data_IF_526823629075
#
_entry.id   IF_526823629075
#
_cell.length_a   1.000
_cell.length_b   1.000
_cell.length_c   1.000
_cell.angle_alpha   90.00
_cell.angle_beta   90.00
_cell.angle_gamma   90.00
#
_symmetry.space_group_name_H-M   'P 1'
#
loop_
_entity.id
_entity.type
_entity.pdbx_description
1 polymer ?
#
# COMPACT_ATOMS: atom_id res chain seq x y z
N UNK A 1 42.52 -9.45 -0.98
CA UNK A 1 41.14 -8.94 -0.24
C UNK A 1 40.34 -8.59 -1.17
N UNK A 2 39.22 -9.07 -1.56
CA UNK A 2 38.57 -8.55 -2.47
C UNK A 2 36.85 -8.54 -1.58
N UNK A 3 35.97 -7.44 -1.85
CA UNK A 3 34.34 -7.30 -1.75
C UNK A 3 33.51 -8.74 -1.58
N UNK A 4 33.19 -8.89 -0.53
CA UNK A 4 32.09 -9.78 -0.03
C UNK A 4 30.93 -8.67 0.37
N UNK A 5 30.72 -7.43 -0.13
CA UNK A 5 29.46 -6.52 0.04
C UNK A 5 28.42 -6.91 -0.53
N UNK A 6 28.39 -8.13 -0.01
CA UNK A 6 26.98 -8.42 -1.16
C UNK A 6 26.01 -8.54 -0.47
N UNK A 7 24.92 -7.25 0.06
CA UNK A 7 24.10 -7.27 0.63
C UNK A 7 22.73 -8.03 0.10
N UNK A 8 22.84 -9.02 0.98
CA UNK A 8 22.06 -10.29 1.63
C UNK A 8 20.82 -8.98 1.86
N UNK A 9 19.69 -8.41 1.16
CA UNK A 9 18.28 -8.02 1.74
C UNK A 9 18.24 -9.33 2.73
N UNK A 10 18.21 -8.66 4.16
CA UNK A 10 17.41 -9.89 4.92
C UNK A 10 16.41 -10.70 4.43
N UNK A 11 15.78 -11.69 4.39
CA UNK A 11 15.27 -12.75 4.36
C UNK A 11 13.70 -12.59 5.09
N UNK A 12 14.26 -11.37 5.74
CA UNK A 12 13.09 -10.62 7.01
C UNK A 12 12.50 -9.48 6.31
N UNK A 13 13.40 -8.80 5.89
CA UNK A 13 13.40 -7.35 4.97
C UNK A 13 12.41 -7.92 4.27
N UNK A 14 12.59 -8.97 2.89
CA UNK A 14 11.72 -9.17 2.18
C UNK A 14 10.07 -9.31 2.11
N UNK A 15 10.20 -10.33 3.29
CA UNK A 15 8.97 -10.39 3.43
C UNK A 15 7.94 -9.63 4.45
N UNK A 16 8.55 -8.78 5.34
CA UNK A 16 7.96 -7.27 5.56
C UNK A 16 7.67 -6.46 4.21
N UNK A 17 8.52 -6.40 3.37
CA UNK A 17 8.53 -5.75 2.02
C UNK A 17 7.15 -6.79 1.30
N UNK A 18 7.21 -7.69 1.36
CA UNK A 18 6.04 -8.55 0.80
C UNK A 18 4.46 -8.27 1.06
N UNK A 19 4.52 -8.14 2.70
CA UNK A 19 3.42 -8.06 3.31
C UNK A 19 2.82 -6.56 3.02
N UNK A 20 3.76 -5.80 3.38
CA UNK A 20 3.27 -4.48 3.04
C UNK A 20 2.47 -3.95 1.36
N UNK A 21 3.47 -4.99 0.41
CA UNK A 21 2.56 -4.69 -0.77
C UNK A 21 1.13 -5.38 -0.52
N UNK A 22 1.03 -6.88 0.16
CA UNK A 22 -0.26 -7.32 0.15
C UNK A 22 -1.07 -6.34 1.22
N UNK A 23 -1.11 -5.80 1.95
CA UNK A 23 -1.48 -4.70 2.89
C UNK A 23 -2.13 -3.78 2.04
N UNK A 24 -1.31 -3.25 1.44
CA UNK A 24 -1.31 -2.20 0.48
C UNK A 24 -2.49 -2.08 -0.89
N UNK A 25 -2.20 -3.47 -1.55
CA UNK A 25 -3.41 -3.75 -2.25
C UNK A 25 -4.80 -4.15 -1.87
N UNK A 26 -4.70 -4.75 -0.17
CA UNK A 26 -6.11 -5.28 0.27
C UNK A 26 -6.78 -3.96 0.53
N UNK A 27 -5.83 -3.20 1.21
CA UNK A 27 -6.42 -1.45 1.64
C UNK A 27 -7.09 -0.63 0.73
N UNK A 28 -6.21 -0.95 -0.32
CA UNK A 28 -6.51 -0.24 -1.53
C UNK A 28 -7.62 -0.83 -2.58
N UNK A 29 -7.43 -1.91 -2.87
CA UNK A 29 -9.21 -2.64 -2.75
C UNK A 29 -10.42 -2.43 -1.91
N UNK A 30 -10.23 -2.45 -0.75
CA UNK A 30 -11.08 -2.11 0.16
C UNK A 30 -11.53 -0.41 0.05
N UNK A 31 -10.56 0.57 -0.46
CA UNK A 31 -11.15 1.47 -0.52
C UNK A 31 -11.96 1.98 -2.17
N UNK A 32 -11.38 1.37 -3.36
CA UNK A 32 -12.36 1.50 -4.21
C UNK A 32 -13.68 0.40 -4.36
N UNK A 33 -13.69 -0.53 -3.22
CA UNK A 33 -15.08 -1.36 -3.43
C UNK A 33 -16.19 -0.35 -2.48
N UNK A 34 -15.78 0.16 -1.52
CA UNK A 34 -16.83 0.40 0.06
C UNK A 34 -16.33 1.93 -0.27
N UNK A 35 -16.01 3.27 -1.17
CA UNK A 35 -15.82 4.35 -1.04
C UNK A 35 -16.67 5.43 0.52
N UNK A 36 -18.26 4.80 -0.08
CA UNK A 36 -19.41 5.69 0.51
C UNK A 36 -19.19 4.97 2.28
N UNK A 37 -19.10 3.81 2.70
CA UNK A 37 -19.07 3.66 3.99
C UNK A 37 -17.86 4.14 4.81
N UNK A 38 -16.36 3.84 3.87
CA UNK A 38 -14.69 4.65 4.62
C UNK A 38 -14.98 6.26 4.32
N UNK A 39 -16.05 6.74 2.97
CA UNK A 39 -16.89 7.99 3.27
C UNK A 39 -17.10 8.63 4.57
N UNK A 40 -18.29 7.61 5.04
CA UNK A 40 -19.02 7.61 6.54
C UNK A 40 -18.12 7.48 7.68
N UNK A 41 -17.10 6.64 7.82
CA UNK A 41 -16.55 6.17 8.61
C UNK A 41 -15.71 7.29 9.04
N UNK A 42 -14.83 7.89 7.71
CA UNK A 42 -13.86 8.89 8.11
C UNK A 42 -14.50 10.02 8.59
N UNK A 43 -15.73 10.42 8.26
CA UNK A 43 -16.58 11.06 8.80
C UNK A 43 -16.93 11.09 10.23
N UNK A 44 -17.53 10.10 10.43
CA UNK A 44 -17.63 9.80 12.07
C UNK A 44 -16.61 9.51 13.56
N UNK A 45 -15.19 9.63 12.41
CA UNK A 45 -14.20 9.40 13.41
C UNK A 45 -13.26 10.56 13.25
N UNK A 46 -13.22 11.26 12.35
CA UNK A 46 -12.41 12.46 12.03
C UNK A 46 -13.01 13.79 12.80
N UNK A 47 -14.22 13.67 13.14
CA UNK A 47 -14.96 14.61 13.21
C UNK A 47 -15.55 15.97 12.13
N UNK A 48 -16.02 16.84 12.77
CA UNK A 48 -16.78 17.64 12.10
C UNK A 48 -15.60 18.71 10.86
N UNK A 49 -14.39 18.59 11.59
CA UNK A 49 -12.67 18.88 11.03
C UNK A 49 -12.68 18.41 9.76
N UNK A 50 -12.97 17.27 9.51
CA UNK A 50 -12.88 16.71 8.04
C UNK A 50 -14.21 16.40 7.36
N UNK A 51 -14.91 16.36 7.85
CA UNK A 51 -16.85 15.79 7.69
C UNK A 51 -17.02 16.77 6.12
N UNK A 52 -16.80 17.77 5.70
CA UNK A 52 -16.40 18.28 4.28
C UNK A 52 -15.15 17.58 3.06
N UNK A 53 -14.31 17.52 3.73
CA UNK A 53 -12.70 16.74 2.54
C UNK A 53 -12.96 15.56 2.69
N UNK A 54 -13.32 14.60 3.24
CA UNK A 54 -13.55 13.14 2.91
C UNK A 54 -14.04 13.00 1.79
N UNK A 55 -14.16 12.97 0.70
CA UNK A 55 -15.17 12.93 -0.10
C UNK A 55 -14.88 11.34 -1.44
N UNK A 56 -16.27 10.93 -1.69
CA UNK A 56 -16.22 9.23 -1.62
C UNK A 56 -14.96 9.46 -3.00
N UNK A 57 -14.39 10.76 -3.90
CA UNK A 57 -13.64 10.63 -4.91
C UNK A 57 -12.37 10.65 -4.10
N UNK A 58 -12.02 11.23 -2.98
CA UNK A 58 -10.96 11.16 -2.45
C UNK A 58 -10.42 9.96 -2.13
N UNK A 59 -11.20 9.06 -1.26
CA UNK A 59 -11.21 7.53 -0.56
C UNK A 59 -10.60 6.84 -2.03
N UNK A 60 -11.54 6.71 -2.89
CA UNK A 60 -10.81 5.89 -4.48
C UNK A 60 -9.86 6.62 -5.02
N UNK A 61 -9.61 7.77 -4.98
CA UNK A 61 -8.12 8.28 -5.42
C UNK A 61 -7.20 7.50 -4.26
N UNK A 62 -7.12 7.77 -3.19
CA UNK A 62 -6.29 7.17 -1.98
C UNK A 62 -6.29 5.35 -2.74
N UNK A 63 -7.13 4.91 -2.69
CA UNK A 63 -7.58 3.43 -2.94
C UNK A 63 -6.44 3.26 -4.36
N UNK A 64 -6.58 3.85 -5.36
CA UNK A 64 -6.00 3.77 -6.85
C UNK A 64 -4.45 4.01 -5.77
N UNK A 65 -3.86 5.11 -5.43
CA UNK A 65 -2.48 5.21 -4.80
C UNK A 65 -2.09 4.04 -4.31
N UNK A 66 -2.83 3.48 -3.17
CA UNK A 66 -2.60 2.00 -2.06
C UNK A 66 -2.37 1.12 -3.44
N UNK A 67 -2.84 0.75 -4.57
CA UNK A 67 -3.14 -0.41 -5.57
C UNK A 67 -2.16 -0.36 -6.27
N UNK A 68 -1.52 1.60 -6.74
CA UNK A 68 -0.41 1.15 -7.81
C UNK A 68 1.20 0.88 -6.93
N UNK A 69 0.54 1.64 -5.83
CA UNK A 69 2.13 1.55 -4.73
C UNK A 69 2.11 0.17 -4.41
N UNK A 70 0.96 -0.57 -4.29
CA UNK A 70 1.40 -2.31 -3.80
C UNK A 70 1.79 -2.91 -5.15
N UNK A 71 1.34 -2.98 -6.35
CA UNK A 71 1.91 -3.60 -7.41
C UNK A 71 3.08 -2.94 -7.99
N UNK A 72 3.66 -2.16 -7.76
CA UNK A 72 5.08 -1.46 -8.06
C UNK A 72 5.64 -2.09 -7.03
N UNK A 73 5.99 -1.88 -5.83
CA UNK A 73 6.14 -2.74 -4.79
C UNK A 73 6.34 -4.53 -5.03
N UNK A 74 5.13 -4.68 -5.36
CA UNK A 74 5.58 -6.43 -5.51
C UNK A 74 6.01 -6.83 -7.35
N UNK A 75 5.90 -5.89 -8.17
CA UNK A 75 6.56 -6.24 -9.02
C UNK A 75 8.26 -6.10 -9.04
N UNK A 76 8.91 -4.78 -8.22
CA UNK A 76 10.26 -4.72 -7.70
C UNK A 76 10.52 -5.44 -6.74
N UNK A 77 9.77 -6.42 -5.97
CA UNK A 77 10.25 -7.74 -5.48
C UNK A 77 10.29 -8.93 -6.46
N UNK A 78 9.48 -8.82 -7.39
CA UNK A 78 9.66 -9.93 -8.52
C UNK A 78 10.71 -9.81 -9.45
N UNK A 79 11.24 -8.70 -9.78
CA UNK A 79 11.69 -8.72 -10.52
C UNK A 79 13.48 -8.69 -9.44
N UNK A 80 13.09 -8.61 -8.52
CA UNK A 80 14.60 -9.04 -7.38
C UNK A 80 14.84 -10.04 -7.16
N UNK A 81 13.41 -10.97 -6.95
CA UNK A 81 13.68 -12.56 -6.82
C UNK A 81 13.89 -12.96 -7.81
N UNK A 82 13.81 -13.23 -9.65
CA UNK A 82 14.02 -13.52 -10.89
C UNK A 82 15.48 -12.79 -10.78
N UNK A 83 16.08 -11.97 -10.70
CA UNK A 83 17.68 -11.40 -11.13
C UNK A 83 18.52 -12.23 -10.22
N UNK A 84 18.08 -12.29 -9.08
CA UNK A 84 19.11 -13.28 -7.84
C UNK A 84 18.63 -14.10 -8.00
#
# INVERSE_FOLDING_TARGET
MHDDGAGSVPLVSTLWIGLAAVVCLAWGSVLLTFPEPIARFSRKVQGEFWGGQFTPELSRFIGCGFVLGGVVVAVSLLVHILRG
#
